data_IF_613535499594
#
_entry.id   IF_613535499594
#
_cell.length_a   1.000
_cell.length_b   1.000
_cell.length_c   1.000
_cell.angle_alpha   90.00
_cell.angle_beta   90.00
_cell.angle_gamma   90.00
#
_symmetry.space_group_name_H-M   'P 1'
#
loop_
_entity.id
_entity.type
_entity.pdbx_description
1 polymer ?
#
# COMPACT_ATOMS: atom_id res chain seq x y z
N UNK A 1 -15.13 47.88 -8.14
CA UNK A 1 -14.34 47.00 -7.14
C UNK A 1 -15.60 45.48 -7.16
N UNK A 2 -14.57 44.35 -8.19
CA UNK A 2 -15.69 43.47 -8.66
C UNK A 2 -14.67 42.32 -7.74
N UNK A 3 -15.61 41.42 -6.77
CA UNK A 3 -15.68 40.58 -5.86
C UNK A 3 -15.63 39.74 -6.71
N UNK A 4 -14.76 38.72 -7.52
CA UNK A 4 -14.82 37.36 -8.03
C UNK A 4 -14.63 36.59 -6.59
N UNK A 5 -15.67 36.13 -6.29
CA UNK A 5 -15.59 34.96 -4.82
C UNK A 5 -16.05 33.70 -5.41
N UNK A 6 -15.06 33.50 -6.64
CA UNK A 6 -15.10 32.43 -7.27
C UNK A 6 -14.29 30.70 -7.04
N UNK A 7 -13.70 31.57 -5.78
CA UNK A 7 -12.69 29.85 -5.43
C UNK A 7 -13.65 28.73 -4.86
N UNK A 8 -14.11 27.31 -5.74
CA UNK A 8 -14.84 26.29 -5.18
C UNK A 8 -14.22 26.05 -3.74
N UNK A 9 -13.16 26.26 -3.14
CA UNK A 9 -12.48 26.66 -1.51
C UNK A 9 -12.88 27.30 -0.73
N UNK A 10 -13.57 28.66 -1.11
CA UNK A 10 -14.14 29.63 -0.55
C UNK A 10 -15.18 28.40 0.58
N UNK A 11 -15.82 27.80 -0.52
CA UNK A 11 -17.30 26.89 -0.32
C UNK A 11 -17.10 26.15 1.48
N UNK A 12 -15.56 25.59 1.73
CA UNK A 12 -15.45 25.14 3.02
C UNK A 12 -15.14 26.15 3.91
N UNK A 13 -14.70 27.57 3.86
CA UNK A 13 -14.15 28.43 4.91
C UNK A 13 -15.23 28.22 5.66
N UNK A 14 -14.84 27.53 7.17
CA UNK A 14 -15.24 27.42 8.15
C UNK A 14 -15.14 25.93 8.65
N UNK A 15 -15.05 25.18 7.69
CA UNK A 15 -14.85 23.87 7.92
C UNK A 15 -13.99 23.36 8.32
N UNK A 16 -12.94 23.69 8.79
CA UNK A 16 -11.18 23.53 9.11
C UNK A 16 -10.96 22.38 9.46
N UNK A 17 -12.12 21.59 11.09
CA UNK A 17 -11.88 20.85 11.78
C UNK A 17 -12.07 19.71 10.89
N UNK A 18 -13.34 19.55 9.86
CA UNK A 18 -13.42 18.16 9.03
C UNK A 18 -12.81 17.96 7.71
N UNK A 19 -11.83 19.31 7.09
CA UNK A 19 -10.86 19.07 6.78
C UNK A 19 -9.59 18.21 6.91
N UNK A 20 -9.36 19.43 8.26
CA UNK A 20 -7.93 18.40 9.12
C UNK A 20 -8.54 17.26 9.35
N UNK A 21 -9.63 16.56 9.85
CA UNK A 21 -9.66 15.17 9.86
C UNK A 21 -9.83 14.26 8.74
N UNK A 22 -10.26 14.98 7.34
CA UNK A 22 -9.81 14.01 6.29
C UNK A 22 -8.34 14.00 5.71
N UNK A 23 -7.59 15.39 6.41
CA UNK A 23 -6.44 15.25 5.77
C UNK A 23 -5.20 13.85 6.84
N UNK A 24 -5.70 13.68 8.16
CA UNK A 24 -5.60 12.85 8.89
C UNK A 24 -5.84 11.34 8.25
N UNK A 25 -6.97 11.45 8.19
CA UNK A 25 -7.42 10.02 7.78
C UNK A 25 -6.32 9.74 6.40
N UNK A 26 -6.41 10.34 5.40
CA UNK A 26 -5.34 10.32 3.94
C UNK A 26 -3.81 10.46 4.52
N UNK A 27 -2.97 10.59 5.35
CA UNK A 27 -2.09 10.55 5.93
C UNK A 27 -1.95 9.24 6.11
N UNK A 28 -3.05 8.33 7.30
CA UNK A 28 -3.23 7.39 7.76
C UNK A 28 -2.88 6.31 6.78
N UNK A 29 -3.98 6.42 5.54
CA UNK A 29 -4.42 5.53 4.63
C UNK A 29 -2.52 5.72 3.59
N UNK A 30 -2.39 6.79 3.29
CA UNK A 30 -0.95 6.26 3.14
C UNK A 30 0.55 5.83 3.41
N UNK A 31 0.31 6.03 5.18
CA UNK A 31 1.22 5.47 6.10
C UNK A 31 1.03 3.90 6.05
N UNK A 32 -0.32 3.48 5.70
CA UNK A 32 -1.04 1.71 5.81
C UNK A 32 -1.04 1.67 4.28
N UNK A 33 -0.74 1.72 3.10
CA UNK A 33 -0.24 1.54 2.09
C UNK A 33 1.34 1.51 2.06
N UNK A 34 1.90 2.43 2.52
CA UNK A 34 3.70 2.40 2.47
C UNK A 34 4.16 0.96 3.35
N UNK A 35 3.23 0.96 4.44
CA UNK A 35 3.72 -0.37 4.90
C UNK A 35 3.71 -1.78 4.42
N UNK A 36 2.35 -1.63 3.77
CA UNK A 36 2.00 -2.56 2.98
C UNK A 36 2.69 -3.11 1.64
N UNK A 37 2.74 -2.56 1.28
CA UNK A 37 3.54 -2.31 -0.17
C UNK A 37 5.10 -2.60 0.18
N UNK A 38 5.44 -1.95 1.11
CA UNK A 38 6.90 -1.74 1.55
C UNK A 38 7.52 -0.94 0.55
N UNK A 39 7.08 -0.17 -0.51
CA UNK A 39 7.39 0.56 -1.17
C UNK A 39 8.64 0.31 -2.32
N UNK A 40 8.89 -0.63 -2.41
CA UNK A 40 9.94 -1.12 -2.90
C UNK A 40 10.65 -0.48 -4.10
N UNK A 41 9.20 -0.03 -4.85
CA UNK A 41 10.14 1.07 -6.21
C UNK A 41 10.77 2.52 -5.60
N UNK A 42 11.31 3.02 -6.10
CA UNK A 42 11.82 4.46 -5.55
C UNK A 42 10.94 5.39 -6.27
N UNK A 43 9.82 4.78 -7.54
CA UNK A 43 8.98 5.76 -7.97
C UNK A 43 7.94 5.76 -6.97
N UNK A 44 7.73 4.66 -6.74
CA UNK A 44 6.73 4.27 -5.52
C UNK A 44 6.55 5.32 -4.04
N UNK A 45 8.03 5.50 -3.22
CA UNK A 45 8.69 6.50 -2.53
C UNK A 45 8.40 7.59 -2.79
N UNK A 46 8.99 7.74 -3.80
CA UNK A 46 8.99 8.57 -4.62
C UNK A 46 7.32 10.14 -4.07
N UNK A 47 6.43 9.06 -4.76
CA UNK A 47 4.98 9.06 -5.08
C UNK A 47 4.37 9.33 -3.79
N UNK A 48 4.56 8.84 -2.89
CA UNK A 48 3.78 8.52 -1.43
C UNK A 48 4.57 9.69 -0.76
N UNK A 49 5.53 10.00 -0.59
CA UNK A 49 6.74 10.94 0.04
C UNK A 49 6.26 12.36 -0.29
N UNK A 50 5.44 12.67 -1.67
CA UNK A 50 5.09 13.70 -1.92
C UNK A 50 3.42 14.10 -1.86
N UNK A 51 2.96 13.04 -1.69
CA UNK A 51 1.46 13.05 -0.99
C UNK A 51 1.51 13.00 0.37
N UNK A 52 2.12 12.49 0.82
CA UNK A 52 2.42 12.70 2.64
C UNK A 52 2.96 13.67 2.97
N UNK A 53 3.66 14.48 2.16
CA UNK A 53 4.48 15.81 2.46
C UNK A 53 3.58 17.09 2.31
N UNK A 54 2.83 16.40 0.78
CA UNK A 54 2.09 17.75 0.79
C UNK A 54 0.57 17.47 1.77
N UNK A 55 0.04 16.81 2.37
CA UNK A 55 -1.43 16.39 3.40
C UNK A 55 -0.55 16.92 4.39
N UNK A 56 0.66 16.40 5.23
CA UNK A 56 1.25 16.87 6.13
C UNK A 56 1.36 18.72 6.51
N UNK A 57 1.89 19.15 5.03
CA UNK A 57 2.16 20.92 5.06
C UNK A 57 0.80 21.46 5.70
N UNK A 58 -0.27 20.85 4.56
CA UNK A 58 -1.52 21.43 4.44
C UNK A 58 -2.07 21.07 5.96
N UNK A 59 -2.19 20.27 6.34
CA UNK A 59 -2.27 19.82 8.08
C UNK A 59 -2.09 20.94 9.07
N UNK A 60 -0.73 20.88 9.03
CA UNK A 60 -0.09 21.73 9.91
C UNK A 60 -0.41 23.16 9.63
N UNK A 61 -0.62 24.05 8.51
CA UNK A 61 -1.08 24.94 8.37
C UNK A 61 -2.36 25.28 9.17
N UNK A 62 -3.01 24.07 9.17
CA UNK A 62 -4.36 23.99 9.58
C UNK A 62 -4.23 24.26 11.27
N UNK A 63 -3.52 23.28 11.21
CA UNK A 63 -3.29 23.63 13.31
C UNK A 63 -2.87 24.72 13.53
N UNK A 64 -1.59 25.38 13.10
CA UNK A 64 -1.06 26.60 13.44
C UNK A 64 -1.65 27.74 13.45
N UNK A 65 -2.49 27.72 12.07
CA UNK A 65 -2.96 28.85 11.55
C UNK A 65 -4.84 28.83 11.54
N UNK A 66 -5.05 27.61 11.69
CA UNK A 66 -6.49 27.22 11.42
C UNK A 66 -6.87 27.67 9.86
N UNK A 67 -5.79 27.77 8.97
CA UNK A 67 -6.53 27.59 7.48
C UNK A 67 -5.38 27.47 6.99
N UNK A 68 -5.48 27.59 5.44
CA UNK A 68 -4.66 26.98 4.74
C UNK A 68 -3.63 28.00 3.81
N UNK A 69 -2.98 28.48 3.64
CA UNK A 69 -2.12 29.90 2.63
C UNK A 69 -2.40 29.16 1.34
N UNK A 70 -2.87 29.42 0.52
CA UNK A 70 -3.05 30.04 -0.96
C UNK A 70 -2.02 30.87 -1.75
N UNK A 71 -0.81 30.70 -2.30
CA UNK A 71 -0.14 31.77 -3.14
C UNK A 71 0.05 31.76 -4.49
N UNK A 72 -0.33 30.41 -5.10
CA UNK A 72 0.21 30.54 -6.84
C UNK A 72 -1.11 30.59 -7.17
N UNK A 73 -0.78 31.92 -7.89
CA UNK A 73 -2.13 32.16 -9.05
C UNK A 73 -1.15 32.10 -10.24
N UNK A 74 -2.10 31.22 -11.19
CA UNK A 74 -1.74 30.87 -12.55
C UNK A 74 -2.45 31.68 -13.59
N UNK A 75 -3.72 32.28 -12.95
CA UNK A 75 -4.39 33.12 -14.19
C UNK A 75 -6.15 32.61 -13.98
N UNK A 76 -6.49 31.66 -15.16
CA UNK A 76 -7.82 31.17 -15.00
C UNK A 76 -8.01 29.94 -14.04
N UNK A 77 -6.92 29.93 -13.57
CA UNK A 77 -6.80 28.50 -12.82
C UNK A 77 -6.77 29.37 -10.99
N UNK A 78 -7.98 28.07 -9.91
CA UNK A 78 -7.86 28.79 -8.73
C UNK A 78 -6.91 28.85 -8.46
N UNK A 79 -6.29 29.67 -7.29
CA UNK A 79 -5.25 29.83 -6.52
C UNK A 79 -4.93 28.37 -5.79
N UNK A 80 -3.90 27.94 -5.47
CA UNK A 80 -3.25 26.87 -4.90
C UNK A 80 -2.10 26.92 -4.15
N UNK A 81 -1.23 25.92 -3.31
CA UNK A 81 0.05 25.75 -3.14
C UNK A 81 0.93 24.64 -3.11
N UNK A 82 2.01 24.82 -2.83
CA UNK A 82 3.15 23.48 -2.98
C UNK A 82 2.35 22.28 -2.49
N UNK A 83 1.94 22.71 -1.44
CA UNK A 83 1.34 21.00 -0.73
C UNK A 83 0.48 20.69 -1.61
N UNK A 84 -0.52 20.98 -2.94
CA UNK A 84 -1.85 20.60 -3.85
C UNK A 84 -0.73 20.35 -4.71
N UNK A 85 0.42 21.48 -5.17
CA UNK A 85 1.22 21.05 -6.20
C UNK A 85 1.82 19.32 -5.86
N UNK A 86 2.54 18.69 -4.67
CA UNK A 86 2.95 18.03 -4.46
C UNK A 86 2.11 16.83 -4.65
N UNK A 87 0.75 16.60 -3.51
CA UNK A 87 -0.48 15.76 -3.95
C UNK A 87 -0.50 15.45 -4.97
N UNK A 88 -0.55 16.47 -6.19
CA UNK A 88 -1.30 16.51 -7.37
C UNK A 88 0.11 15.83 -8.40
N UNK A 89 1.28 15.99 -7.89
CA UNK A 89 2.20 15.28 -8.68
C UNK A 89 2.57 13.66 -8.60
N UNK A 90 2.41 13.43 -6.73
CA UNK A 90 2.37 12.53 -6.13
C UNK A 90 1.26 11.80 -6.97
N UNK A 91 0.25 12.33 -6.91
CA UNK A 91 -1.01 10.98 -7.37
C UNK A 91 -0.42 10.77 -9.05
N UNK A 92 0.03 11.88 -9.81
CA UNK A 92 0.47 11.14 -11.73
C UNK A 92 1.35 10.33 -11.24
N UNK A 93 2.56 10.35 -10.62
CA UNK A 93 3.42 9.11 -10.08
C UNK A 93 2.95 7.88 -9.91
N UNK A 94 2.41 7.84 -9.13
CA UNK A 94 1.41 6.63 -8.56
C UNK A 94 0.64 6.30 -9.56
N UNK A 95 -0.23 7.02 -10.00
CA UNK A 95 -1.09 6.49 -11.01
C UNK A 95 -0.19 5.51 -12.50
N UNK A 96 0.69 6.25 -12.87
CA UNK A 96 1.65 5.96 -13.69
C UNK A 96 2.54 4.55 -13.59
N UNK A 97 2.94 4.50 -12.22
CA UNK A 97 3.80 3.48 -12.02
C UNK A 97 2.54 1.90 -11.89
N UNK A 98 1.34 2.41 -11.34
CA UNK A 98 0.63 0.85 -11.52
C UNK A 98 0.30 0.59 -12.83
N UNK A 99 0.16 1.68 -14.43
CA UNK A 99 -0.18 1.23 -15.41
C UNK A 99 1.15 1.09 -15.98
N UNK A 100 2.57 1.30 -15.52
CA UNK A 100 3.54 0.77 -16.20
C UNK A 100 3.69 -0.84 -15.56
N UNK A 101 3.61 -1.14 -14.60
CA UNK A 101 3.69 -2.26 -13.72
C UNK A 101 2.97 -3.49 -13.94
N UNK A 102 1.70 -2.85 -14.81
CA UNK A 102 0.44 -4.20 -15.29
C UNK A 102 0.74 -4.92 -16.47
N UNK A 103 2.05 -4.74 -16.84
CA UNK A 103 2.20 -5.42 -18.25
C UNK A 103 3.24 -7.29 -17.91
N UNK A 104 3.33 -6.93 -16.67
CA UNK A 104 4.60 -7.87 -16.06
C UNK A 104 4.00 -9.31 -15.38
N UNK A 105 2.54 -8.84 -14.82
CA UNK A 105 1.67 -10.15 -14.65
C UNK A 105 1.26 -10.75 -15.55
N UNK A 106 1.11 -10.36 -16.61
CA UNK A 106 0.09 -10.89 -17.71
C UNK A 106 1.10 -11.85 -18.31
N UNK A 107 2.19 -11.28 -18.69
CA UNK A 107 3.18 -12.18 -19.04
C UNK A 107 3.88 -13.78 -18.03
N UNK A 108 3.82 -13.21 -17.29
CA UNK A 108 4.11 -14.68 -15.98
C UNK A 108 2.86 -15.56 -15.41
N UNK A 109 1.26 -15.27 -16.56
CA UNK A 109 0.39 -16.45 -16.56
C UNK A 109 0.55 -17.79 -17.29
N UNK A 110 1.45 -16.86 -18.69
CA UNK A 110 1.09 -17.71 -20.26
C UNK A 110 2.25 -18.83 -20.24
N UNK A 111 2.83 -19.46 -18.88
CA UNK A 111 3.38 -20.91 -18.47
C UNK A 111 3.07 -21.79 -18.38
N UNK A 112 1.67 -22.34 -19.58
CA UNK A 112 1.10 -23.93 -19.24
C UNK A 112 2.85 -24.47 -18.34
N UNK A 113 2.77 -24.82 -17.34
CA UNK A 113 3.28 -26.38 -17.21
C UNK A 113 2.51 -27.19 -16.99
N UNK A 114 2.24 -27.69 -18.26
CA UNK A 114 1.81 -28.85 -18.77
C UNK A 114 2.87 -29.76 -19.36
N UNK A 115 3.47 -30.37 -18.52
CA UNK A 115 4.30 -31.49 -18.92
C UNK A 115 3.67 -32.91 -17.86
N UNK A 116 2.02 -33.50 -18.28
CA UNK A 116 1.66 -34.76 -18.28
C UNK A 116 2.66 -35.71 -18.49
N UNK A 117 2.79 -36.43 -17.52
CA UNK A 117 3.87 -37.76 -17.45
C UNK A 117 2.43 -38.46 -17.18
N UNK A 118 2.06 -39.55 -17.84
CA UNK A 118 0.97 -40.28 -18.55
C UNK A 118 1.64 -41.78 -17.34
N UNK A 119 1.48 -42.31 -16.62
CA UNK A 119 1.36 -44.18 -16.16
C UNK A 119 2.94 -44.86 -17.40
N UNK A 120 3.11 -46.01 -15.61
CA UNK A 120 3.54 -46.91 -16.04
C UNK A 120 3.14 -47.75 -14.90
N UNK A 121 1.98 -48.52 -14.17
CA UNK A 121 1.69 -49.00 -13.43
C UNK A 121 2.57 -50.05 -12.76
N UNK A 122 2.56 -50.06 -11.18
CA UNK A 122 2.76 -51.13 -10.41
C UNK A 122 2.01 -51.69 -9.36
N UNK A 123 0.35 -51.75 -9.33
CA UNK A 123 -0.89 -52.09 -8.74
C UNK A 123 0.18 -53.58 -7.53
N UNK A 124 1.35 -54.08 -6.54
CA UNK A 124 1.66 -54.68 -5.79
C UNK A 124 2.40 -54.33 -5.04
N UNK A 125 2.55 -53.45 -4.37
CA UNK A 125 3.74 -53.38 -3.13
C UNK A 125 2.48 -53.79 -1.84
N UNK A 126 1.04 -54.03 -2.01
CA UNK A 126 0.37 -54.24 -1.03
C UNK A 126 0.45 -56.21 -0.67
N UNK A 127 0.87 -56.88 0.18
CA UNK A 127 1.28 -58.44 0.67
C UNK A 127 2.98 -58.79 1.01
N UNK A 128 4.01 -57.59 1.19
CA UNK A 128 5.05 -58.05 2.10
C UNK A 128 4.40 -58.42 3.30
N UNK A 129 3.51 -59.02 3.77
CA UNK A 129 2.90 -60.16 4.80
C UNK A 129 4.31 -60.58 5.24
N UNK A 130 4.68 -60.71 6.62
CA UNK A 130 4.63 -61.89 7.52
C UNK A 130 6.39 -62.15 8.23
N UNK A 131 6.24 -61.27 9.54
CA UNK A 131 7.09 -62.08 10.69
C UNK A 131 8.29 -60.98 11.49
N UNK A 132 8.34 -60.50 12.44
CA UNK A 132 9.09 -59.64 12.79
C UNK A 132 8.55 -58.92 13.85
N UNK A 133 7.38 -60.10 14.85
CA UNK A 133 7.43 -59.54 16.97
C UNK A 133 8.56 -59.08 17.20
N UNK A 134 8.56 -58.19 17.85
CA UNK A 134 8.51 -57.88 19.11
C UNK A 134 8.95 -56.26 19.61
N UNK A 135 7.78 -56.16 20.19
CA UNK A 135 7.63 -56.05 21.73
C UNK A 135 8.04 -54.67 21.92
N UNK A 136 7.64 -52.90 22.02
CA UNK A 136 6.45 -52.84 23.85
C UNK A 136 7.63 -52.33 24.39
N UNK A 137 7.45 -50.92 24.87
CA UNK A 137 8.06 -49.68 25.87
C UNK A 137 8.97 -49.44 25.19
N UNK A 138 9.19 -47.93 24.87
CA UNK A 138 9.12 -47.29 26.50
C UNK A 138 8.52 -45.53 26.05
N UNK A 139 7.91 -45.14 26.94
CA UNK A 139 6.98 -43.98 27.10
C UNK A 139 7.66 -42.68 26.57
N UNK A 140 6.84 -41.72 26.51
CA UNK A 140 6.13 -40.71 26.77
C UNK A 140 7.12 -39.73 27.43
N UNK A 141 6.83 -38.55 27.95
CA UNK A 141 7.38 -37.50 28.49
C UNK A 141 8.72 -36.76 27.70
N UNK A 142 8.31 -35.92 27.77
CA UNK A 142 8.78 -34.29 28.23
C UNK A 142 9.74 -33.96 27.73
N UNK A 143 9.85 -32.21 28.01
CA UNK A 143 11.13 -31.64 28.23
C UNK A 143 12.75 -31.72 27.86
N UNK A 144 12.81 -31.64 26.57
CA UNK A 144 14.02 -30.66 26.41
C UNK A 144 13.98 -28.95 26.93
N UNK A 145 14.22 -29.01 28.01
CA UNK A 145 14.64 -27.76 29.30
C UNK A 145 15.58 -27.81 30.51
N UNK A 146 16.13 -26.96 30.60
CA UNK A 146 17.25 -26.87 31.77
C UNK A 146 18.23 -28.12 31.92
N UNK A 147 19.64 -27.66 31.38
CA UNK A 147 20.95 -27.46 31.90
C UNK A 147 20.89 -25.81 31.59
N UNK A 148 21.15 -25.33 32.96
CA UNK A 148 22.00 -24.66 33.94
C UNK A 148 21.98 -24.85 35.20
#
# INVERSE_FOLDING_TARGET
HARNTGTAFSLFQGHNNVLSFIALLAVGVLLWVYATTGARSFVLRLALGLQLGGALGNLLDRLQQGYVTDFLDVGPWPIFNVADSAISVGMVLMVWYFFSHREEESAAVSTPATTVHTGVGCQKCADAMRYGTLNRSIANVSETDIRT
#
